data_IF_685664332825
#
_entry.id   IF_685664332825
#
_cell.length_a   1.000
_cell.length_b   1.000
_cell.length_c   1.000
_cell.angle_alpha   90.00
_cell.angle_beta   90.00
_cell.angle_gamma   90.00
#
_symmetry.space_group_name_H-M   'P 1'
#
loop_
_entity.id
_entity.type
_entity.pdbx_description
1 polymer ?
#
# COMPACT_ATOMS: atom_id res chain seq x y z
N UNK A 1 14.38 -20.74 4.17
CA UNK A 1 12.80 -20.97 3.72
C UNK A 1 12.29 -19.92 3.96
N UNK A 2 11.84 -19.50 2.44
CA UNK A 2 11.05 -17.88 2.40
C UNK A 2 9.78 -17.84 3.75
N UNK A 3 9.21 -17.21 4.31
CA UNK A 3 7.79 -17.70 4.86
C UNK A 3 7.36 -16.37 4.18
N UNK A 4 6.18 -16.07 3.40
CA UNK A 4 5.37 -15.47 3.15
C UNK A 4 4.07 -15.51 4.14
N UNK A 5 4.16 -14.00 4.12
CA UNK A 5 2.78 -13.62 5.26
C UNK A 5 2.28 -12.47 4.14
N UNK A 6 1.02 -12.94 3.48
CA UNK A 6 -0.45 -12.24 3.12
C UNK A 6 -1.11 -11.96 4.08
N UNK A 7 -1.48 -10.59 4.20
CA UNK A 7 -3.37 -9.95 4.90
C UNK A 7 -3.47 -9.68 3.75
N UNK A 8 -5.18 -10.13 3.93
CA UNK A 8 -6.50 -9.88 3.26
C UNK A 8 -7.51 -9.09 4.10
N UNK A 9 -7.78 -8.32 4.22
CA UNK A 9 -9.07 -7.38 4.93
C UNK A 9 -9.87 -8.92 4.86
N UNK A 10 -10.44 -9.83 5.85
CA UNK A 10 -11.08 -10.72 6.09
C UNK A 10 -12.56 -9.81 6.66
N UNK A 11 -13.86 -9.82 6.03
CA UNK A 11 -14.97 -10.09 6.12
C UNK A 11 -15.38 -11.17 7.72
N UNK A 12 -15.36 -10.56 8.99
CA UNK A 12 -16.39 -11.39 9.76
C UNK A 12 -17.51 -11.77 9.52
N UNK A 13 -17.60 -13.16 9.41
CA UNK A 13 -18.78 -13.99 9.21
C UNK A 13 -19.93 -13.28 9.94
N UNK A 14 -19.97 -12.80 10.60
CA UNK A 14 -20.93 -12.24 11.55
C UNK A 14 -21.40 -10.62 10.96
N UNK A 15 -21.04 -10.12 9.61
CA UNK A 15 -21.41 -8.78 9.44
C UNK A 15 -20.83 -7.38 10.05
N UNK A 16 -20.28 -7.49 11.05
CA UNK A 16 -19.68 -6.57 11.59
C UNK A 16 -18.52 -5.58 10.40
N UNK A 17 -18.75 -4.89 10.19
CA UNK A 17 -18.04 -3.52 9.80
C UNK A 17 -16.69 -3.65 10.62
N UNK A 18 -15.48 -4.14 9.78
CA UNK A 18 -14.47 -3.69 10.55
C UNK A 18 -13.76 -2.47 9.96
N UNK A 19 -13.83 -1.50 10.23
CA UNK A 19 -13.38 -0.16 10.91
C UNK A 19 -12.07 -0.16 11.51
N UNK A 20 -10.96 -0.65 10.55
CA UNK A 20 -9.63 -0.74 11.21
C UNK A 20 -9.37 0.29 10.33
N UNK A 21 -8.51 1.69 11.26
CA UNK A 21 -7.30 2.40 11.17
C UNK A 21 -5.99 2.02 10.79
N UNK A 22 -5.10 2.71 9.97
CA UNK A 22 -4.10 1.98 9.61
C UNK A 22 -3.46 1.80 10.51
N UNK A 23 -3.15 2.39 12.05
CA UNK A 23 -2.65 2.24 13.57
C UNK A 23 -3.41 0.91 13.72
N UNK A 24 -4.63 0.35 13.59
CA UNK A 24 -4.85 -0.65 14.09
C UNK A 24 -4.20 -1.91 13.45
N UNK A 25 -4.73 -1.97 12.11
CA UNK A 25 -3.92 -2.88 10.93
C UNK A 25 -2.73 -2.71 11.26
N UNK A 26 -1.82 -2.36 11.37
CA UNK A 26 0.08 -1.89 11.54
C UNK A 26 -0.02 -2.76 12.81
N UNK A 27 -0.53 -2.32 14.15
CA UNK A 27 -0.33 -2.93 15.36
C UNK A 27 -0.76 -4.30 15.33
N UNK A 28 -1.54 -4.78 14.87
CA UNK A 28 -1.83 -6.53 14.86
C UNK A 28 -0.97 -7.11 13.83
N UNK A 29 -0.54 -6.62 12.81
CA UNK A 29 0.56 -7.25 11.52
C UNK A 29 1.56 -7.07 12.53
N UNK A 30 2.09 -5.72 12.84
CA UNK A 30 3.57 -5.98 13.71
C UNK A 30 3.70 -6.79 14.61
N UNK A 31 3.18 -6.93 15.96
CA UNK A 31 2.63 -8.41 16.66
C UNK A 31 2.93 -9.18 16.04
N UNK A 32 2.02 -9.72 14.76
CA UNK A 32 2.33 -10.87 14.36
C UNK A 32 3.47 -11.48 13.47
N UNK A 33 4.13 -10.15 13.30
CA UNK A 33 5.57 -10.52 12.47
C UNK A 33 6.61 -10.55 13.73
N UNK A 34 6.54 -9.83 14.89
CA UNK A 34 7.16 -9.72 16.14
C UNK A 34 7.71 -11.67 16.33
N UNK A 35 6.62 -12.56 16.20
CA UNK A 35 6.64 -14.14 15.90
C UNK A 35 7.46 -14.52 15.10
N UNK A 36 7.99 -14.15 14.07
CA UNK A 36 8.67 -14.61 13.09
C UNK A 36 10.19 -14.96 13.42
N UNK A 37 10.54 -15.94 12.89
CA UNK A 37 12.52 -15.89 13.03
C UNK A 37 12.83 -14.83 12.89
N UNK A 38 13.93 -14.45 13.94
CA UNK A 38 14.74 -13.15 13.71
C UNK A 38 15.92 -13.50 12.75
N UNK A 39 16.10 -15.12 12.55
CA UNK A 39 17.78 -15.29 11.65
C UNK A 39 16.76 -14.93 10.19
N UNK A 40 15.66 -14.35 10.20
CA UNK A 40 15.31 -14.48 8.87
C UNK A 40 15.19 -13.37 8.10
N UNK A 41 16.38 -12.61 7.02
CA UNK A 41 15.85 -11.09 6.94
C UNK A 41 14.37 -10.58 6.44
N UNK A 42 14.03 -9.38 7.60
CA UNK A 42 12.12 -9.28 7.36
C UNK A 42 12.55 -8.00 6.44
N UNK A 43 11.34 -7.89 5.18
CA UNK A 43 11.19 -7.13 4.51
C UNK A 43 9.47 -6.85 4.23
N UNK A 44 9.44 -6.12 4.59
CA UNK A 44 7.51 -5.11 4.35
C UNK A 44 7.57 -5.04 2.99
N UNK A 45 6.21 -5.32 2.26
CA UNK A 45 5.77 -4.42 1.17
C UNK A 45 4.38 -4.81 1.08
N UNK A 46 4.19 -3.61 0.52
CA UNK A 46 2.60 -2.69 0.78
C UNK A 46 2.35 -2.46 -1.00
N UNK A 47 1.32 -2.42 -1.20
CA UNK A 47 0.58 -1.88 -2.47
C UNK A 47 -0.44 -0.76 -2.36
N UNK A 48 -0.49 0.26 -3.07
CA UNK A 48 -1.72 1.33 -2.89
C UNK A 48 -1.90 2.09 -1.47
N UNK A 49 -3.00 1.06 -0.84
CA UNK A 49 -3.48 1.50 0.59
C UNK A 49 -2.36 1.08 1.27
N UNK A 50 -2.35 -1.00 1.17
CA UNK A 50 -1.20 -1.12 1.92
C UNK A 50 0.18 -0.61 2.31
N UNK A 51 0.75 0.85 1.47
CA UNK A 51 1.68 1.12 1.09
C UNK A 51 1.91 2.08 3.22
N UNK A 52 0.77 2.31 3.15
CA UNK A 52 0.13 3.23 4.82
C UNK A 52 0.89 2.25 5.60
N UNK A 53 0.68 0.90 5.83
CA UNK A 53 0.19 -0.24 6.79
C UNK A 53 1.75 -0.84 6.85
N UNK A 54 2.09 -0.99 5.85
CA UNK A 54 3.75 -1.32 5.79
C UNK A 54 4.23 0.15 6.18
N UNK A 55 4.45 1.35 6.31
CA UNK A 55 4.94 2.29 7.11
C UNK A 55 5.05 2.05 8.21
N UNK A 56 3.50 2.31 8.87
CA UNK A 56 3.53 1.72 9.89
C UNK A 56 3.91 1.02 10.97
N UNK A 57 3.50 -0.82 10.50
CA UNK A 57 4.95 -1.57 11.23
C UNK A 57 6.39 -1.24 10.57
N UNK A 58 6.62 -0.51 9.82
CA UNK A 58 7.99 -0.17 10.07
C UNK A 58 8.46 1.16 11.32
N UNK A 59 7.80 2.12 10.95
CA UNK A 59 7.84 3.01 12.58
C UNK A 59 7.83 2.51 13.79
N UNK A 60 6.83 1.39 13.98
CA UNK A 60 6.66 0.84 14.96
C UNK A 60 7.77 -0.19 15.37
N UNK A 61 8.51 -0.92 14.52
CA UNK A 61 9.40 -1.69 14.60
C UNK A 61 10.79 -1.25 14.55
N UNK A 62 11.28 -0.12 14.25
CA UNK A 62 12.21 1.06 14.43
C UNK A 62 12.24 1.36 15.82
N UNK A 63 11.05 1.56 16.23
CA UNK A 63 10.27 2.47 17.99
C UNK A 63 11.12 1.56 19.13
N UNK A 64 10.54 0.44 18.59
CA UNK A 64 11.09 -0.98 19.24
C UNK A 64 12.74 -1.76 19.07
N UNK A 65 13.40 -0.69 18.14
CA UNK A 65 14.53 -1.54 17.71
C UNK A 65 14.24 -3.12 16.94
N UNK A 66 13.65 -3.26 16.28
CA UNK A 66 13.27 -4.68 15.76
C UNK A 66 14.03 -3.84 14.33
N UNK A 67 14.96 -4.65 13.65
CA UNK A 67 15.57 -4.80 12.43
C UNK A 67 14.67 -5.17 11.63
N UNK A 68 14.57 -4.13 10.24
CA UNK A 68 13.60 -4.23 9.13
C UNK A 68 15.01 -4.18 8.04
N UNK A 69 15.17 -4.88 7.17
CA UNK A 69 15.90 -5.11 5.85
C UNK A 69 15.48 -3.82 4.70
N UNK A 70 14.54 -3.86 4.64
CA UNK A 70 14.07 -2.84 3.62
C UNK A 70 12.36 -2.86 3.40
N UNK A 71 11.59 -2.05 3.24
CA UNK A 71 10.21 -1.58 2.68
C UNK A 71 9.98 -1.48 1.27
N UNK A 72 9.09 -2.02 -0.08
CA UNK A 72 9.09 -1.91 -1.02
C UNK A 72 7.38 -1.23 -1.24
N UNK A 73 7.25 -0.11 -1.63
CA UNK A 73 6.24 0.19 -2.14
C UNK A 73 5.96 0.94 -2.83
N UNK A 74 4.39 -0.04 -3.41
CA UNK A 74 4.17 -0.22 -4.95
C UNK A 74 2.97 0.86 -5.39
N UNK A 75 2.35 1.96 -6.05
CA UNK A 75 1.86 2.57 -6.14
C UNK A 75 1.43 3.58 -5.11
N UNK A 76 2.09 3.54 -3.91
CA UNK A 76 2.14 4.57 -3.16
C UNK A 76 1.45 5.82 -3.11
N UNK A 77 0.87 6.53 -2.68
CA UNK A 77 0.28 8.17 -2.82
C UNK A 77 1.46 8.62 -1.67
N UNK A 78 2.50 9.66 -1.68
CA UNK A 78 3.01 10.42 -0.46
C UNK A 78 1.79 11.16 0.60
N UNK A 79 1.92 11.40 1.54
CA UNK A 79 1.13 12.06 2.69
C UNK A 79 0.92 12.82 2.14
N UNK A 80 1.68 13.78 1.55
CA UNK A 80 1.27 15.44 0.92
C UNK A 80 0.33 15.28 0.14
N UNK A 81 -0.32 14.49 -0.72
CA UNK A 81 -1.19 14.31 -1.76
C UNK A 81 -2.51 13.98 -1.51
N UNK A 82 -2.98 14.31 0.06
CA UNK A 82 -4.18 14.07 0.47
C UNK A 82 -5.55 14.80 -0.33
N UNK A 83 -5.57 15.82 -0.22
CA UNK A 83 -6.01 16.71 -0.95
C UNK A 83 -7.27 16.53 -1.95
N UNK A 84 -6.35 15.81 -2.93
CA UNK A 84 -7.29 15.38 -4.26
C UNK A 84 -8.19 14.11 -3.58
N UNK A 85 -8.03 13.24 -2.68
CA UNK A 85 -8.42 11.67 -2.46
C UNK A 85 -10.05 12.37 -1.82
N UNK A 86 -10.19 13.57 -1.18
CA UNK A 86 -11.28 13.74 -0.73
C UNK A 86 -12.57 13.45 -1.53
N UNK A 87 -12.49 13.40 -2.97
CA UNK A 87 -13.58 13.09 -3.79
C UNK A 87 -13.97 11.66 -3.77
N UNK A 88 -13.11 10.60 -3.12
CA UNK A 88 -13.93 9.52 -2.62
C UNK A 88 -14.88 9.77 -1.64
N UNK A 89 -14.91 10.58 -1.17
CA UNK A 89 -16.07 10.74 -0.28
C UNK A 89 -17.40 10.87 -0.55
N UNK A 90 -17.97 10.79 -2.19
CA UNK A 90 -19.01 11.00 -2.82
C UNK A 90 -19.67 9.67 -2.40
N UNK A 91 -20.71 10.08 -1.78
CA UNK A 91 -21.86 8.05 -1.32
C UNK A 91 -22.42 7.85 -2.77
N UNK A 92 -22.24 8.38 -3.95
CA UNK A 92 -22.31 7.93 -5.23
C UNK A 92 -22.07 6.79 -5.88
N UNK A 93 -22.22 5.68 -5.88
CA UNK A 93 -21.47 4.43 -6.33
C UNK A 93 -20.81 4.58 -7.97
N UNK A 94 -21.35 5.18 -8.69
CA UNK A 94 -21.14 5.53 -10.21
C UNK A 94 -20.36 6.36 -10.39
N UNK A 95 -20.53 7.56 -9.45
CA UNK A 95 -19.28 9.01 -9.49
C UNK A 95 -17.71 8.05 -8.99
N UNK A 96 -18.13 7.00 -7.86
CA UNK A 96 -16.79 6.31 -7.83
C UNK A 96 -16.14 5.95 -8.64
N UNK A 97 -17.16 4.30 -9.74
CA UNK A 97 -16.54 4.14 -10.39
C UNK A 97 -15.78 4.58 -11.46
N UNK A 98 -16.43 6.01 -11.73
CA UNK A 98 -16.49 6.63 -13.02
C UNK A 98 -14.88 7.53 -12.72
N UNK A 99 -14.80 8.21 -11.68
CA UNK A 99 -13.84 8.58 -11.16
C UNK A 99 -12.14 7.64 -10.80
N UNK A 100 -12.23 6.67 -10.29
CA UNK A 100 -11.59 5.09 -10.65
C UNK A 100 -11.39 4.75 -11.51
N UNK A 101 -12.27 4.60 -12.81
CA UNK A 101 -11.62 4.28 -14.00
C UNK A 101 -10.82 5.54 -14.81
N UNK A 102 -11.26 6.71 -14.87
CA UNK A 102 -10.48 7.59 -15.06
C UNK A 102 -8.84 7.81 -14.60
N UNK A 103 -8.62 7.48 -13.67
CA UNK A 103 -7.64 7.13 -12.58
C UNK A 103 -6.64 5.81 -12.62
N UNK A 104 -7.40 4.49 -13.74
CA UNK A 104 -6.37 3.53 -13.62
C UNK A 104 -6.07 2.84 -11.95
N UNK A 105 -7.34 3.04 -11.37
CA UNK A 105 -7.17 2.72 -10.03
C UNK A 105 -8.48 1.22 -9.78
N UNK A 106 -8.54 1.03 -10.85
CA UNK A 106 -9.40 -0.36 -10.67
C UNK A 106 -9.08 -1.37 -11.66
N UNK A 107 -8.99 -2.81 -11.30
CA UNK A 107 -9.17 -3.39 -12.40
C UNK A 107 -10.46 -3.98 -12.83
N UNK A 108 -10.40 -3.51 -14.11
CA UNK A 108 -11.59 -3.23 -14.64
C UNK A 108 -12.12 -4.84 -15.18
N UNK A 109 -11.16 -6.05 -15.66
CA UNK A 109 -11.13 -7.32 -15.34
C UNK A 109 -11.89 -8.38 -14.71
N UNK A 110 -11.29 -7.64 -13.10
CA UNK A 110 -12.10 -8.06 -11.79
C UNK A 110 -13.69 -7.60 -11.70
N UNK A 111 -13.64 -6.05 -11.94
CA UNK A 111 -15.40 -5.68 -11.73
C UNK A 111 -16.08 -6.08 -13.12
N UNK A 112 -15.50 -6.53 -14.03
CA UNK A 112 -16.54 -7.04 -14.56
C UNK A 112 -17.28 -8.75 -14.68
N UNK A 113 -16.41 -8.90 -13.50
CA UNK A 113 -16.91 -10.30 -12.88
C UNK A 113 -18.11 -10.23 -11.85
N UNK A 114 -17.90 -9.14 -11.22
CA UNK A 114 -18.65 -8.79 -9.53
C UNK A 114 -20.01 -8.38 -10.10
N UNK A 115 -21.21 -9.05 -9.27
CA UNK A 115 -22.46 -8.81 -9.06
C UNK A 115 -22.73 -7.32 -8.83
N UNK A 116 -23.86 -6.64 -8.79
CA UNK A 116 -23.55 -5.11 -8.29
C UNK A 116 -23.62 -5.07 -6.99
N UNK A 117 -23.84 -6.34 -5.89
CA UNK A 117 -23.68 -6.18 -4.29
C UNK A 117 -22.09 -5.90 -4.27
N UNK A 118 -21.67 -7.08 -4.53
CA UNK A 118 -19.92 -7.57 -5.04
C UNK A 118 -19.23 -5.68 -4.98
N UNK A 119 -19.87 -4.96 -6.31
CA UNK A 119 -19.59 -4.06 -6.57
C UNK A 119 -19.65 -2.77 -5.50
N UNK A 120 -20.59 -2.80 -4.90
CA UNK A 120 -21.20 -1.66 -3.84
C UNK A 120 -20.05 -2.23 -2.91
N UNK A 121 -19.76 -3.46 -2.38
CA UNK A 121 -19.37 -3.60 -0.82
C UNK A 121 -17.58 -3.32 -2.18
N UNK A 122 -17.08 -3.76 -2.72
CA UNK A 122 -15.86 -3.09 -3.32
C UNK A 122 -15.47 -1.46 -3.40
N UNK A 123 -16.52 -0.93 -3.46
CA UNK A 123 -16.34 0.61 -3.35
C UNK A 123 -16.53 0.96 -2.08
N UNK A 124 -17.58 0.49 -1.47
CA UNK A 124 -17.37 0.86 -0.10
C UNK A 124 -15.80 0.76 0.90
N UNK A 125 -15.18 -0.60 0.48
CA UNK A 125 -14.02 -0.42 1.04
C UNK A 125 -13.12 0.14 0.60
N UNK A 126 -13.01 0.61 -0.46
CA UNK A 126 -12.44 1.36 -1.30
C UNK A 126 -12.19 2.98 -0.61
N UNK A 127 -13.63 2.96 -0.06
CA UNK A 127 -13.67 4.79 0.27
C UNK A 127 -13.36 4.62 1.74
N UNK A 128 -13.90 3.22 2.32
CA UNK A 128 -12.87 3.06 3.89
C UNK A 128 -11.79 3.07 3.87
N UNK A 129 -10.58 2.35 2.68
CA UNK A 129 -9.41 2.49 3.01
C UNK A 129 -8.90 4.11 2.70
N UNK A 130 -9.61 5.16 1.95
CA UNK A 130 -9.16 6.20 1.88
C UNK A 130 -9.73 6.97 2.79
N UNK A 131 -10.15 6.91 3.44
CA UNK A 131 -10.67 7.69 4.95
C UNK A 131 -9.28 7.43 5.92
N UNK A 132 -9.25 6.09 5.99
CA UNK A 132 -8.23 5.34 7.23
C UNK A 132 -6.86 5.81 6.36
N UNK A 133 -6.56 6.43 4.84
CA UNK A 133 -5.50 6.75 4.75
C UNK A 133 -5.37 8.21 4.82
N UNK A 134 -5.99 9.21 4.50
CA UNK A 134 -6.44 10.46 5.09
C UNK A 134 -6.25 11.23 6.34
N UNK A 135 -6.62 9.61 7.14
CA UNK A 135 -6.68 10.09 8.49
C UNK A 135 -5.52 9.54 9.33
N UNK A 136 -4.41 9.05 8.83
CA UNK A 136 -3.38 8.62 9.29
C UNK A 136 -2.42 9.62 8.95
N UNK A 137 -1.49 9.77 10.80
CA UNK A 137 -0.81 10.64 10.73
C UNK A 137 0.70 10.18 10.37
N UNK A 138 1.65 10.47 10.02
CA UNK A 138 3.02 10.09 9.69
C UNK A 138 3.76 10.80 10.89
N UNK A 139 4.92 10.69 11.02
CA UNK A 139 5.72 10.80 12.03
C UNK A 139 6.64 12.20 11.28
N UNK A 140 7.16 12.95 11.83
CA UNK A 140 8.08 14.26 11.42
C UNK A 140 9.42 13.88 11.61
N UNK A 141 9.85 12.70 11.63
CA UNK A 141 11.17 12.43 11.41
C UNK A 141 11.39 11.59 10.61
N UNK A 142 12.36 10.53 9.78
CA UNK A 142 12.55 10.15 8.98
C UNK A 142 12.69 8.57 9.41
N UNK A 143 12.25 7.48 8.79
CA UNK A 143 12.53 6.46 9.26
C UNK A 143 14.40 5.82 8.46
N UNK A 144 14.72 5.24 9.31
CA UNK A 144 16.13 4.62 8.76
C UNK A 144 15.66 3.27 8.06
N UNK A 145 15.09 2.71 7.46
CA UNK A 145 14.81 1.44 6.82
C UNK A 145 14.67 2.01 5.79
N UNK A 146 15.57 1.63 4.61
CA UNK A 146 15.14 1.68 2.80
C UNK A 146 14.20 1.60 2.53
N UNK A 147 13.65 2.37 1.33
CA UNK A 147 12.52 2.11 1.10
C UNK A 147 12.88 1.87 -0.63
N UNK A 148 12.55 0.92 -0.94
CA UNK A 148 11.90 0.72 -2.51
C UNK A 148 10.35 1.10 -2.97
N UNK A 149 10.74 2.63 -3.83
CA UNK A 149 9.58 3.37 -4.28
C UNK A 149 9.17 2.69 -5.72
N UNK A 150 7.85 1.91 -5.56
CA UNK A 150 8.00 1.88 -7.86
C UNK A 150 6.47 2.30 -7.83
N UNK A 151 6.57 2.86 -8.95
CA UNK A 151 4.89 3.45 -9.27
C UNK A 151 5.26 2.61 -11.06
N UNK A 152 3.83 2.86 -11.72
CA UNK A 152 3.32 2.43 -12.83
C UNK A 152 4.20 4.16 -13.83
N UNK A 153 5.00 3.94 -14.73
CA UNK A 153 4.80 5.17 -16.18
C UNK A 153 3.61 6.11 -16.24
N UNK A 154 2.69 5.16 -16.22
CA UNK A 154 1.21 5.87 -17.10
C UNK A 154 0.27 5.81 -15.28
N UNK A 155 0.90 5.68 -14.39
CA UNK A 155 0.03 5.24 -13.03
C UNK A 155 -0.32 7.61 -13.44
N UNK A 156 -1.58 7.78 -12.10
CA UNK A 156 -1.77 8.60 -12.07
C UNK A 156 -0.95 10.16 -11.91
N UNK A 157 -0.46 10.99 -12.64
CA UNK A 157 0.26 11.60 -12.57
C UNK A 157 0.90 12.26 -11.10
N UNK A 158 -0.33 12.65 -9.84
CA UNK A 158 0.26 12.72 -8.76
C UNK A 158 0.55 11.70 -7.63
N UNK A 159 0.99 10.48 -8.45
CA UNK A 159 1.60 9.89 -7.56
C UNK A 159 2.98 9.41 -8.48
N UNK A 160 2.91 9.08 -9.79
CA UNK A 160 4.35 9.39 -10.34
C UNK A 160 5.39 10.41 -10.63
N UNK A 161 4.45 11.67 -9.90
CA UNK A 161 5.16 12.97 -10.61
C UNK A 161 6.25 13.50 -9.45
N UNK A 162 5.11 12.54 -8.13
CA UNK A 162 5.40 13.25 -6.64
C UNK A 162 6.00 12.29 -5.78
N UNK A 163 6.60 10.92 -6.46
CA UNK A 163 7.66 10.11 -5.77
C UNK A 163 8.06 10.72 -4.45
N UNK A 164 9.46 11.25 -5.45
CA UNK A 164 10.52 11.76 -4.76
C UNK A 164 9.98 12.40 -3.33
N UNK A 165 8.51 12.78 -2.99
CA UNK A 165 8.42 13.35 -1.77
C UNK A 165 8.49 12.31 -0.49
N UNK A 166 8.59 10.94 -1.05
CA UNK A 166 8.88 10.30 0.36
C UNK A 166 10.21 10.54 0.97
N UNK A 167 11.07 11.40 0.23
CA UNK A 167 12.26 11.55 1.05
C UNK A 167 12.04 12.59 2.01
N UNK A 168 10.95 12.89 2.28
CA UNK A 168 10.52 13.23 3.55
C UNK A 168 10.69 12.60 4.63
N UNK A 169 9.74 11.48 4.61
CA UNK A 169 9.93 10.30 5.25
C UNK A 169 10.60 9.30 5.51
N UNK A 170 12.02 9.16 4.90
CA UNK A 170 12.64 8.29 4.69
C UNK A 170 13.88 8.47 4.61
N UNK A 171 15.07 7.81 5.11
CA UNK A 171 16.52 8.13 4.97
C UNK A 171 16.87 8.04 3.54
N UNK A 172 16.56 6.95 2.96
CA UNK A 172 17.27 6.24 2.07
C UNK A 172 16.23 5.54 1.05
N UNK A 173 16.23 6.30 0.19
CA UNK A 173 14.91 5.97 -1.19
C UNK A 173 15.59 5.96 -2.62
N UNK A 174 15.39 4.65 -3.00
CA UNK A 174 15.17 4.30 -4.07
C UNK A 174 13.98 4.31 -5.40
N UNK A 175 14.35 5.12 -6.42
CA UNK A 175 12.93 5.28 -7.20
C UNK A 175 12.58 4.85 -8.30
N UNK A 176 11.78 3.39 -8.53
CA UNK A 176 11.52 3.20 -10.10
C UNK A 176 10.46 3.07 -10.87
N UNK A 177 10.37 3.37 -11.71
CA UNK A 177 9.37 3.24 -12.79
C UNK A 177 9.04 1.82 -13.37
N UNK A 178 7.86 1.09 -13.62
CA UNK A 178 7.89 0.16 -14.59
C UNK A 178 7.03 0.60 -15.80
N UNK A 179 6.72 -0.02 -16.85
CA UNK A 179 5.70 0.22 -17.92
C UNK A 179 4.12 0.04 -16.76
N UNK A 180 3.31 0.49 -17.68
CA UNK A 180 2.03 0.51 -16.62
C UNK A 180 1.38 1.33 -15.92
N UNK A 181 0.44 1.43 -15.77
CA UNK A 181 -0.65 2.07 -14.97
C UNK A 181 -0.35 1.88 -13.24
N UNK A 182 -1.85 2.11 -12.40
CA UNK A 182 -1.64 1.88 -10.76
C UNK A 182 -2.04 0.43 -10.77
N UNK A 183 -2.27 -0.26 -11.80
CA UNK A 183 -2.31 -1.87 -11.66
C UNK A 183 -1.48 -2.86 -11.88
N UNK A 184 -0.17 -2.68 -11.74
CA UNK A 184 1.25 -3.34 -11.91
C UNK A 184 1.47 -4.78 -11.68
N UNK A 185 0.74 -5.26 -10.52
CA UNK A 185 0.67 -6.42 -10.03
C UNK A 185 0.22 -7.27 -11.07
N UNK A 186 -0.86 -6.96 -11.80
CA UNK A 186 -1.82 -7.93 -12.72
C UNK A 186 -0.72 -8.18 -13.89
N UNK A 187 -0.48 -6.85 -15.03
CA UNK A 187 0.19 -6.60 -16.06
C UNK A 187 1.62 -7.45 -15.93
N UNK A 188 2.42 -6.35 -15.34
CA UNK A 188 3.68 -6.71 -15.15
C UNK A 188 4.61 -7.26 -13.95
N UNK A 189 3.68 -8.13 -13.50
CA UNK A 189 4.30 -9.51 -12.33
C UNK A 189 5.82 -9.29 -12.40
N UNK A 190 6.17 -10.29 -13.97
CA UNK A 190 7.35 -10.65 -14.10
C UNK A 190 8.32 -9.38 -13.48
N UNK A 191 8.07 -8.44 -14.16
CA UNK A 191 8.89 -6.82 -14.17
C UNK A 191 8.89 -6.37 -13.22
N UNK A 192 7.83 -6.26 -12.00
CA UNK A 192 8.08 -6.12 -10.92
C UNK A 192 8.41 -7.12 -9.80
N UNK A 193 8.44 -8.44 -9.94
CA UNK A 193 8.91 -9.55 -9.12
C UNK A 193 10.59 -9.27 -9.36
N UNK A 194 11.25 -9.34 -10.67
CA UNK A 194 12.91 -9.24 -10.72
C UNK A 194 12.94 -7.99 -10.42
N UNK A 195 12.93 -6.92 -10.26
CA UNK A 195 12.92 -5.43 -9.60
C UNK A 195 12.89 -5.73 -8.05
N UNK A 196 11.94 -6.76 -7.53
CA UNK A 196 11.79 -7.10 -6.26
C UNK A 196 13.17 -7.68 -5.43
N UNK A 197 13.14 -8.62 -6.09
CA UNK A 197 14.11 -9.74 -6.39
C UNK A 197 15.25 -9.06 -5.65
N UNK A 198 15.90 -7.98 -6.85
CA UNK A 198 16.86 -7.38 -6.57
C UNK A 198 17.50 -6.64 -5.95
N UNK A 199 16.47 -6.26 -5.48
CA UNK A 199 16.51 -5.08 -4.48
C UNK A 199 16.56 -5.79 -2.99
N UNK A 200 15.53 -7.03 -2.98
CA UNK A 200 15.83 -7.96 -1.82
C UNK A 200 17.60 -8.45 -1.84
N UNK A 201 18.02 -8.85 -2.56
CA UNK A 201 19.71 -9.44 -2.53
C UNK A 201 20.37 -8.35 -2.43
N UNK A 202 20.24 -7.37 -2.61
CA UNK A 202 21.44 -5.51 -2.61
C UNK A 202 21.34 -5.56 -0.97
N UNK A 203 20.10 -6.06 -0.32
CA UNK A 203 19.78 -5.52 1.25
C UNK A 203 20.02 -6.67 2.30
N UNK A 204 20.16 -8.23 1.64
CA UNK A 204 20.68 -9.18 2.27
C UNK A 204 22.13 -9.46 2.38
#
# INVERSE_FOLDING_TARGET
MEKLFSWESKKKGDGREIKSSVEEVGALLANELKEADKEIPLFIMGYSYSCYIAYDICKRFEQENIPIQGIIMIGGTPPTLRDDLMQFFSNDDNALLDYSRAKDLLNEELIATLSDEEKHEYLHELRMNTVAMVNYKFLDCKLKTPLCSIVGREDEPTIRNNQHLWNNYFQKVSFHQLPGGHVLITKYHAELAKLIMNYIELHV
#
